data_IF_434116564151
#
_entry.id   IF_434116564151
#
_cell.length_a   1.000
_cell.length_b   1.000
_cell.length_c   1.000
_cell.angle_alpha   90.00
_cell.angle_beta   90.00
_cell.angle_gamma   90.00
#
_symmetry.space_group_name_H-M   'P 1'
#
loop_
_entity.id
_entity.type
_entity.pdbx_description
1 polymer ?
#
# COMPACT_ATOMS: atom_id res chain seq x y z
N UNK A 1 36.64 -62.79 -27.23
CA UNK A 1 36.22 -61.61 -26.75
C UNK A 1 35.39 -60.78 -27.53
N UNK A 2 34.44 -59.95 -26.76
CA UNK A 2 33.80 -59.84 -25.95
C UNK A 2 32.87 -58.70 -26.35
N UNK A 3 31.35 -58.89 -25.64
CA UNK A 3 30.00 -58.22 -25.74
C UNK A 3 30.02 -57.21 -24.66
N UNK A 4 28.96 -56.01 -24.93
CA UNK A 4 28.48 -55.80 -23.98
C UNK A 4 28.62 -53.83 -24.43
N UNK A 5 27.45 -53.35 -24.28
CA UNK A 5 27.04 -51.82 -23.60
C UNK A 5 27.60 -50.55 -23.28
N UNK A 6 27.02 -49.59 -23.76
CA UNK A 6 25.46 -49.04 -23.03
C UNK A 6 25.15 -47.31 -23.37
N UNK A 7 24.09 -46.99 -23.49
CA UNK A 7 23.72 -45.88 -23.72
C UNK A 7 24.16 -44.95 -22.44
N UNK A 8 23.91 -43.49 -22.74
CA UNK A 8 23.94 -42.40 -21.94
C UNK A 8 23.85 -40.87 -22.87
N UNK A 9 22.73 -39.91 -23.42
CA UNK A 9 21.70 -39.32 -22.15
C UNK A 9 22.05 -38.05 -22.29
N UNK A 10 21.56 -37.32 -22.53
CA UNK A 10 21.44 -36.03 -23.15
C UNK A 10 22.15 -34.92 -22.04
N UNK A 11 22.66 -34.12 -22.21
CA UNK A 11 22.63 -32.82 -22.13
C UNK A 11 22.18 -31.75 -22.82
N UNK A 12 20.70 -31.32 -22.45
CA UNK A 12 20.61 -30.02 -22.43
C UNK A 12 21.33 -28.68 -22.37
N UNK A 13 21.69 -27.89 -23.14
CA UNK A 13 22.40 -26.79 -22.90
C UNK A 13 21.15 -26.39 -22.00
N UNK A 14 21.25 -25.92 -20.64
CA UNK A 14 20.51 -25.42 -19.68
C UNK A 14 21.15 -24.21 -20.00
N UNK A 15 20.95 -22.94 -20.61
CA UNK A 15 21.12 -21.67 -20.36
C UNK A 15 21.09 -21.47 -18.95
N UNK A 16 22.24 -21.43 -17.70
CA UNK A 16 22.28 -20.83 -16.80
C UNK A 16 22.37 -19.30 -17.21
N UNK A 17 20.79 -18.79 -17.08
CA UNK A 17 20.49 -17.39 -17.01
C UNK A 17 20.94 -17.06 -15.50
N UNK A 18 22.44 -16.79 -15.62
CA UNK A 18 23.17 -15.55 -14.81
C UNK A 18 22.11 -14.64 -14.19
N UNK A 19 21.53 -15.16 -12.90
CA UNK A 19 20.21 -14.08 -12.69
C UNK A 19 21.02 -13.33 -11.51
N UNK A 20 21.17 -12.41 -12.16
CA UNK A 20 22.45 -11.22 -12.47
C UNK A 20 21.41 -10.35 -11.26
N UNK A 21 20.53 -10.31 -10.04
CA UNK A 21 20.41 -9.75 -9.41
C UNK A 21 20.93 -8.35 -9.15
N UNK A 22 20.51 -7.28 -9.40
CA UNK A 22 21.32 -6.41 -9.69
C UNK A 22 20.88 -5.60 -8.13
N UNK A 23 22.38 -5.53 -7.77
CA UNK A 23 22.65 -5.27 -6.54
C UNK A 23 22.58 -4.12 -6.60
N UNK A 24 20.87 -3.32 -5.52
CA UNK A 24 21.12 -1.65 -6.10
C UNK A 24 21.93 -0.99 -5.01
N UNK A 25 22.97 -0.62 -5.88
CA UNK A 25 24.22 -0.77 -4.69
C UNK A 25 23.92 1.04 -5.01
N UNK A 26 24.51 2.08 -3.68
CA UNK A 26 23.87 3.35 -3.48
C UNK A 26 25.57 3.80 -3.79
N UNK A 27 25.60 4.16 -4.77
CA UNK A 27 26.94 5.42 -5.21
C UNK A 27 26.47 6.63 -4.95
N UNK A 28 27.50 7.31 -4.66
CA UNK A 28 27.63 8.61 -4.43
C UNK A 28 26.68 9.67 -5.20
N UNK A 29 26.84 9.68 -6.80
CA UNK A 29 26.40 10.32 -7.65
C UNK A 29 24.77 9.72 -7.28
N UNK A 30 23.97 8.54 -6.88
CA UNK A 30 22.87 8.20 -7.06
C UNK A 30 22.18 9.02 -5.95
N UNK A 31 23.17 8.85 -4.34
CA UNK A 31 22.67 9.53 -3.56
C UNK A 31 22.51 10.89 -3.90
N UNK A 32 22.68 11.67 -4.13
CA UNK A 32 23.06 13.02 -4.85
C UNK A 32 22.03 13.42 -5.58
N UNK A 33 21.74 12.55 -6.93
CA UNK A 33 20.57 12.76 -7.36
C UNK A 33 19.55 12.65 -6.89
N UNK A 34 19.59 11.64 -6.36
CA UNK A 34 18.21 11.72 -4.66
C UNK A 34 18.03 12.86 -4.13
N UNK A 35 19.05 13.19 -3.78
CA UNK A 35 18.69 14.20 -2.27
C UNK A 35 18.37 15.67 -3.13
N UNK A 36 19.15 16.04 -4.00
CA UNK A 36 18.73 16.69 -5.36
C UNK A 36 17.40 16.90 -5.92
N UNK A 37 16.97 15.79 -6.31
CA UNK A 37 15.84 15.71 -6.71
C UNK A 37 14.65 15.81 -5.42
N UNK A 38 15.18 14.89 -4.10
CA UNK A 38 14.28 15.33 -3.50
C UNK A 38 14.16 16.54 -2.30
N UNK A 39 15.40 17.63 -2.52
CA UNK A 39 15.26 19.32 -2.50
C UNK A 39 14.45 19.61 -3.08
N UNK A 40 14.48 19.48 -4.73
CA UNK A 40 13.82 20.60 -5.79
C UNK A 40 12.73 20.23 -5.39
N UNK A 41 11.85 19.06 -5.53
CA UNK A 41 10.64 18.53 -4.95
C UNK A 41 10.00 19.50 -3.75
N UNK A 42 10.72 19.40 -2.77
CA UNK A 42 10.57 20.27 -1.03
C UNK A 42 10.22 21.55 -1.55
N UNK A 43 11.19 22.21 -2.42
CA UNK A 43 11.09 23.42 -2.46
C UNK A 43 10.04 23.77 -3.13
N UNK A 44 9.49 23.07 -4.10
CA UNK A 44 8.54 23.43 -5.42
C UNK A 44 7.25 23.01 -4.56
N UNK A 45 7.44 22.28 -3.97
CA UNK A 45 6.16 22.56 -2.85
C UNK A 45 6.06 23.14 -1.43
N UNK A 46 7.22 23.87 -1.35
CA UNK A 46 7.58 25.09 -0.77
C UNK A 46 6.77 26.11 -1.10
N UNK A 47 7.40 26.66 -2.14
CA UNK A 47 7.19 27.90 -2.79
C UNK A 47 5.66 27.27 -3.48
N UNK A 48 4.75 26.62 -3.49
CA UNK A 48 3.40 26.47 -3.95
C UNK A 48 2.81 26.58 -2.54
N UNK A 49 3.20 26.30 -1.40
CA UNK A 49 2.47 26.32 -0.09
C UNK A 49 2.48 27.81 0.29
N UNK A 50 3.54 28.71 -0.05
CA UNK A 50 3.66 30.06 0.27
C UNK A 50 3.48 31.11 -0.98
N UNK A 51 2.48 30.83 -1.67
CA UNK A 51 2.63 31.76 -2.17
C UNK A 51 1.33 32.93 -2.02
N UNK A 52 1.39 33.97 -2.57
CA UNK A 52 0.83 35.55 -1.99
C UNK A 52 -0.83 35.22 -2.59
N UNK A 53 -0.92 34.57 -3.25
CA UNK A 53 -2.99 33.91 -3.68
C UNK A 53 -3.02 33.05 -2.29
N UNK A 54 -2.51 32.02 -1.92
CA UNK A 54 -2.62 30.98 -0.32
C UNK A 54 -2.98 31.92 0.62
N UNK A 55 -2.35 33.36 0.83
CA UNK A 55 -2.98 34.52 1.78
C UNK A 55 -4.37 34.73 1.94
N UNK A 56 -4.27 35.25 0.60
CA UNK A 56 -5.98 35.72 -0.18
C UNK A 56 -6.44 34.78 0.14
N UNK A 57 -6.71 34.10 0.07
CA UNK A 57 -7.60 32.53 -0.01
C UNK A 57 -7.97 32.43 1.92
N UNK A 58 -6.75 32.42 2.39
CA UNK A 58 -7.12 32.20 4.52
C UNK A 58 -7.76 33.29 4.52
N UNK A 59 -7.89 34.58 4.27
CA UNK A 59 -8.57 35.76 4.05
C UNK A 59 -10.01 35.75 3.98
N UNK A 60 -10.20 35.11 3.01
CA UNK A 60 -11.31 35.43 2.36
C UNK A 60 -12.31 34.22 2.70
N UNK A 61 -11.64 32.87 2.85
CA UNK A 61 -12.38 31.69 3.26
C UNK A 61 -11.89 30.94 4.52
N UNK A 62 -11.84 32.02 5.05
CA UNK A 62 -11.66 31.67 6.89
C UNK A 62 -12.36 30.25 7.34
N UNK A 63 -13.22 29.95 7.17
CA UNK A 63 -14.33 29.22 7.57
C UNK A 63 -13.77 27.64 7.28
N UNK A 64 -13.04 27.95 5.75
CA UNK A 64 -12.76 26.35 5.16
C UNK A 64 -11.07 26.09 5.44
N UNK A 65 -10.92 26.73 6.31
CA UNK A 65 -9.47 25.94 6.55
C UNK A 65 -9.32 25.62 8.07
N UNK A 66 -8.76 24.20 8.40
CA UNK A 66 -8.68 24.46 9.88
C UNK A 66 -7.18 24.58 10.17
N UNK A 67 -6.85 24.65 11.87
CA UNK A 67 -5.35 24.84 12.34
C UNK A 67 -4.71 22.93 11.66
N UNK A 68 -3.17 23.03 11.57
CA UNK A 68 -2.62 21.64 11.46
C UNK A 68 -2.58 20.86 12.49
N UNK A 69 -2.60 19.92 12.00
CA UNK A 69 -2.92 18.72 13.44
C UNK A 69 -1.27 18.18 13.75
N UNK A 70 -0.55 19.05 12.84
CA UNK A 70 1.01 18.36 12.46
C UNK A 70 1.77 19.40 13.30
N UNK A 71 1.08 20.63 13.77
CA UNK A 71 1.65 21.75 14.57
C UNK A 71 1.95 22.67 13.76
N UNK A 72 1.94 22.52 11.89
CA UNK A 72 2.23 23.44 11.29
C UNK A 72 1.81 24.74 11.15
N UNK A 73 2.43 25.99 11.39
CA UNK A 73 1.76 27.14 11.51
C UNK A 73 0.42 27.78 10.78
N UNK A 74 0.82 26.72 8.99
CA UNK A 74 -0.23 27.04 8.02
C UNK A 74 -1.29 26.43 8.24
N UNK A 75 -2.56 26.85 8.01
CA UNK A 75 -3.84 26.30 7.99
C UNK A 75 -4.08 25.33 6.82
N UNK A 76 -5.09 24.19 6.74
CA UNK A 76 -5.25 23.54 5.74
C UNK A 76 -6.39 23.87 5.22
N UNK A 77 -7.02 23.67 3.80
CA UNK A 77 -7.99 23.61 3.11
C UNK A 77 -8.71 22.34 3.40
N UNK A 78 -9.54 22.22 4.25
CA UNK A 78 -10.48 21.02 4.76
C UNK A 78 -12.04 20.78 3.63
N UNK A 79 -12.16 22.11 2.82
CA UNK A 79 -13.18 21.53 1.83
C UNK A 79 -13.37 20.43 0.82
N UNK A 80 -11.78 19.74 0.07
CA UNK A 80 -11.70 18.71 -0.43
C UNK A 80 -11.99 17.67 1.28
N UNK A 81 -12.94 16.80 0.23
CA UNK A 81 -13.56 15.54 1.33
C UNK A 81 -12.30 14.29 0.38
N UNK A 82 -11.83 14.31 -0.63
CA UNK A 82 -11.09 13.28 -0.72
C UNK A 82 -9.87 13.29 0.15
N UNK A 83 -9.30 14.37 0.20
CA UNK A 83 -8.14 15.31 0.88
C UNK A 83 -8.36 15.03 2.46
N UNK A 84 -9.13 14.98 2.74
CA UNK A 84 -9.71 14.86 4.47
C UNK A 84 -10.02 13.75 4.86
N UNK A 85 -10.39 12.61 3.94
CA UNK A 85 -10.20 11.19 3.68
C UNK A 85 -8.79 10.72 3.67
N UNK A 86 -8.25 11.07 2.69
CA UNK A 86 -6.47 10.74 2.65
C UNK A 86 -6.07 10.81 3.95
N UNK A 87 -6.02 12.39 4.47
CA UNK A 87 -5.03 12.85 5.27
C UNK A 87 -5.82 11.98 6.48
N UNK A 88 -7.25 11.98 6.87
CA UNK A 88 -7.55 10.87 7.81
C UNK A 88 -6.77 9.80 8.07
N UNK A 89 -6.52 8.86 6.56
CA UNK A 89 -5.91 7.25 6.64
C UNK A 89 -4.67 7.43 6.96
N UNK A 90 -3.88 8.53 6.30
CA UNK A 90 -2.81 8.78 6.51
C UNK A 90 -2.11 9.04 8.35
N UNK A 91 -3.10 9.81 8.74
CA UNK A 91 -2.92 10.26 10.14
C UNK A 91 -3.06 8.69 11.00
N UNK A 92 -3.98 7.89 10.86
CA UNK A 92 -4.53 6.56 11.25
C UNK A 92 -3.22 5.29 11.16
N UNK A 93 -2.86 5.69 9.87
CA UNK A 93 -2.32 4.09 9.17
C UNK A 93 -0.80 4.42 9.08
N UNK A 94 -0.10 5.70 9.58
CA UNK A 94 1.33 6.13 9.07
C UNK A 94 2.42 4.90 10.08
N UNK A 95 2.03 5.19 11.25
CA UNK A 95 2.62 4.20 12.50
C UNK A 95 2.41 2.60 11.51
N UNK A 96 1.84 2.07 11.62
CA UNK A 96 1.28 0.75 10.40
C UNK A 96 2.21 0.95 8.99
N UNK A 97 2.13 1.57 8.49
CA UNK A 97 3.22 1.76 6.92
C UNK A 97 4.62 1.53 7.46
N UNK A 98 5.39 2.56 8.38
CA UNK A 98 6.34 1.86 9.34
C UNK A 98 6.98 0.75 10.01
N UNK A 99 6.00 0.43 10.48
CA UNK A 99 6.12 -0.95 11.25
C UNK A 99 6.42 -2.21 10.31
N UNK A 100 5.75 -2.25 9.49
CA UNK A 100 5.39 -3.57 8.43
C UNK A 100 6.88 -3.60 7.97
N UNK A 101 7.66 -2.67 7.29
CA UNK A 101 8.80 -3.36 6.42
C UNK A 101 9.71 -3.35 7.77
N UNK A 102 9.81 -3.29 9.02
CA UNK A 102 10.60 -3.41 10.24
C UNK A 102 10.04 -4.60 10.64
N UNK A 103 8.61 -5.22 10.88
CA UNK A 103 8.85 -6.92 11.47
C UNK A 103 8.58 -7.41 10.19
N UNK A 104 8.14 -7.11 9.28
CA UNK A 104 8.83 -8.24 7.92
C UNK A 104 9.68 -8.70 7.83
N UNK A 105 11.25 -7.87 7.92
CA UNK A 105 11.98 -8.02 7.59
C UNK A 105 12.66 -9.01 8.84
N UNK A 106 12.14 -8.09 10.42
CA UNK A 106 12.34 -9.29 11.74
C UNK A 106 11.92 -10.75 11.02
N UNK A 107 11.08 -10.95 10.56
CA UNK A 107 10.00 -12.31 10.16
C UNK A 107 10.86 -13.17 9.37
N UNK A 108 11.02 -12.45 8.38
CA UNK A 108 12.42 -12.94 6.98
C UNK A 108 13.52 -13.58 7.85
N UNK A 109 14.45 -12.77 8.31
CA UNK A 109 15.07 -13.44 9.66
C UNK A 109 15.57 -14.55 10.18
N UNK A 110 13.91 -14.33 11.17
CA UNK A 110 14.08 -15.32 12.35
C UNK A 110 13.49 -16.34 11.99
N UNK A 111 12.08 -16.26 11.44
CA UNK A 111 11.23 -17.29 10.99
C UNK A 111 10.36 -17.22 9.45
N UNK A 112 11.29 -17.56 8.39
CA UNK A 112 10.58 -17.07 6.96
C UNK A 112 9.41 -18.15 6.63
N UNK A 113 9.28 -18.99 7.40
CA UNK A 113 7.98 -19.93 6.95
C UNK A 113 6.72 -19.42 7.43
N UNK A 114 7.24 -18.68 8.33
CA UNK A 114 5.57 -17.72 9.33
C UNK A 114 5.64 -16.27 7.92
N UNK A 115 6.66 -15.87 7.45
CA UNK A 115 6.22 -14.70 6.16
C UNK A 115 5.19 -14.77 6.18
N UNK A 116 4.42 -15.72 5.21
CA UNK A 116 3.04 -15.75 4.69
C UNK A 116 1.87 -15.17 5.61
N UNK A 117 2.15 -15.90 7.00
CA UNK A 117 1.06 -15.81 8.41
C UNK A 117 1.48 -13.95 8.62
N UNK A 118 2.28 -13.91 8.72
CA UNK A 118 3.01 -12.58 9.19
C UNK A 118 2.12 -11.28 7.95
N UNK A 119 2.14 -11.79 7.22
CA UNK A 119 1.38 -11.16 6.37
C UNK A 119 -0.19 -10.61 6.13
N UNK A 120 -0.85 -11.98 6.53
CA UNK A 120 -2.39 -11.90 6.82
C UNK A 120 -2.37 -11.58 7.86
N UNK A 121 -2.02 -11.77 8.87
CA UNK A 121 -2.12 -11.08 10.37
C UNK A 121 -1.93 -9.95 10.19
N UNK A 122 -1.15 -9.43 10.04
CA UNK A 122 -0.49 -7.73 9.75
C UNK A 122 -1.50 -6.77 8.93
N UNK A 123 -2.03 -7.95 7.75
CA UNK A 123 -2.83 -6.94 7.08
C UNK A 123 -4.30 -6.91 7.84
N UNK A 124 -4.92 -8.11 8.38
CA UNK A 124 -5.79 -8.25 9.10
C UNK A 124 -5.80 -7.27 10.22
N UNK A 125 -5.19 -7.46 11.28
CA UNK A 125 -5.04 -6.21 11.90
C UNK A 125 -4.94 -4.71 11.49
N UNK A 126 -4.29 -4.43 11.02
CA UNK A 126 -4.35 -2.73 9.93
C UNK A 126 -5.49 -2.70 9.14
N UNK A 127 -6.30 -3.22 8.58
CA UNK A 127 -7.64 -3.36 8.31
C UNK A 127 -8.62 -3.48 9.55
N UNK A 128 -8.84 -3.75 10.41
CA UNK A 128 -9.00 -4.05 11.82
C UNK A 128 -9.32 -2.57 12.63
N UNK A 129 -7.86 -2.21 13.12
CA UNK A 129 -7.81 -1.20 13.50
C UNK A 129 -8.07 0.39 12.90
N UNK A 130 -7.53 0.43 11.71
CA UNK A 130 -7.91 1.53 11.13
C UNK A 130 -9.32 1.71 10.18
N UNK A 131 -9.98 0.85 10.14
CA UNK A 131 -11.57 0.75 9.62
C UNK A 131 -12.92 0.11 10.11
N UNK A 132 -11.97 -0.74 11.04
CA UNK A 132 -12.97 -1.60 11.99
C UNK A 132 -13.13 -3.24 11.19
N UNK A 133 -14.01 -3.86 12.38
CA UNK A 133 -13.97 -5.57 11.84
C UNK A 133 -14.35 -5.76 11.20
N UNK A 134 -15.85 -4.94 10.90
CA UNK A 134 -16.90 -5.01 9.88
C UNK A 134 -16.19 -5.18 8.41
N UNK A 135 -15.26 -3.96 7.78
CA UNK A 135 -14.52 -3.97 6.74
C UNK A 135 -13.58 -5.27 7.04
N UNK A 136 -12.71 -5.27 8.01
CA UNK A 136 -11.77 -6.51 8.40
C UNK A 136 -12.48 -7.69 7.49
N UNK A 137 -14.01 -8.23 8.06
CA UNK A 137 -14.41 -9.53 7.36
C UNK A 137 -14.75 -9.33 5.78
N UNK A 138 -15.10 -8.11 5.58
CA UNK A 138 -15.10 -8.02 3.75
C UNK A 138 -13.82 -8.64 3.32
N UNK A 139 -12.82 -7.87 4.17
CA UNK A 139 -11.83 -7.66 3.40
C UNK A 139 -10.98 -9.38 3.01
N UNK A 140 -11.43 -10.13 4.08
CA UNK A 140 -11.19 -11.22 4.25
C UNK A 140 -12.50 -12.25 3.69
N UNK A 141 -13.18 -12.23 3.39
CA UNK A 141 -14.47 -12.44 3.07
C UNK A 141 -13.91 -12.63 0.87
N UNK A 142 -13.55 -11.31 0.87
CA UNK A 142 -12.69 -11.56 -0.44
C UNK A 142 -11.22 -11.94 -1.06
N UNK A 143 -10.39 -11.94 0.23
CA UNK A 143 -9.30 -13.12 -0.20
C UNK A 143 -9.76 -14.17 -0.11
N UNK A 144 -10.73 -14.69 0.55
CA UNK A 144 -11.17 -16.21 0.46
C UNK A 144 -11.97 -16.76 -0.59
N UNK A 145 -12.93 -15.65 -1.32
CA UNK A 145 -13.29 -15.90 -2.06
C UNK A 145 -11.95 -16.29 -3.57
N UNK A 146 -11.25 -15.50 -3.46
CA UNK A 146 -10.31 -15.59 -4.22
C UNK A 146 -9.57 -16.78 -3.91
N UNK A 147 -8.92 -17.32 -3.06
CA UNK A 147 -8.36 -18.51 -2.64
C UNK A 147 -9.14 -19.57 -3.10
N UNK A 148 -10.45 -19.99 -2.94
CA UNK A 148 -11.22 -20.57 -3.64
C UNK A 148 -11.12 -21.12 -4.82
N UNK A 149 -11.96 -19.88 -5.87
CA UNK A 149 -11.19 -19.57 -7.18
C UNK A 149 -10.06 -20.09 -7.70
N UNK A 150 -9.12 -19.65 -7.09
CA UNK A 150 -7.32 -19.75 -7.54
C UNK A 150 -7.75 -21.27 -6.93
N UNK A 151 -7.46 -22.11 -5.89
CA UNK A 151 -8.02 -23.31 -5.85
C UNK A 151 -8.34 -24.44 -6.82
N UNK A 152 -9.51 -24.20 -8.12
CA UNK A 152 -9.74 -24.47 -9.44
C UNK A 152 -8.94 -24.35 -10.52
N UNK A 153 -7.97 -23.63 -10.17
CA UNK A 153 -6.53 -23.66 -11.12
C UNK A 153 -7.18 -22.92 -12.89
N UNK A 154 -8.21 -22.07 -12.65
CA UNK A 154 -8.70 -21.21 -13.41
C UNK A 154 -8.75 -19.60 -13.75
N UNK A 155 -7.87 -19.26 -14.60
CA UNK A 155 -7.79 -17.77 -14.70
C UNK A 155 -8.73 -16.66 -14.56
N UNK A 156 -9.63 -17.73 -15.25
CA UNK A 156 -10.65 -17.19 -15.77
C UNK A 156 -11.86 -16.91 -14.65
N UNK A 157 -11.66 -18.34 -14.22
CA UNK A 157 -12.85 -17.49 -12.94
C UNK A 157 -12.27 -16.86 -11.69
N UNK A 158 -10.99 -16.88 -11.53
CA UNK A 158 -10.49 -15.55 -10.69
C UNK A 158 -10.84 -14.09 -11.59
N UNK A 159 -10.96 -14.11 -12.53
CA UNK A 159 -11.05 -12.61 -13.31
C UNK A 159 -12.75 -12.27 -13.37
N UNK A 160 -13.66 -13.47 -13.41
CA UNK A 160 -14.54 -13.20 -13.18
C UNK A 160 -15.43 -12.97 -11.45
N UNK A 161 -14.92 -13.32 -10.21
CA UNK A 161 -14.88 -13.22 -9.29
C UNK A 161 -14.13 -11.95 -8.89
N UNK A 162 -13.36 -11.36 -9.81
CA UNK A 162 -12.65 -9.99 -9.45
C UNK A 162 -13.93 -9.23 -9.78
N UNK A 163 -14.22 -9.31 -11.08
CA UNK A 163 -14.89 -8.37 -11.58
C UNK A 163 -16.75 -8.36 -10.69
N UNK A 164 -17.23 -9.63 -10.47
CA UNK A 164 -18.19 -9.59 -9.22
C UNK A 164 -18.29 -8.44 -8.01
N UNK A 165 -16.56 -8.67 -7.25
CA UNK A 165 -16.40 -8.25 -6.19
C UNK A 165 -15.63 -6.59 -6.56
N UNK A 166 -15.66 -6.07 -7.44
CA UNK A 166 -15.46 -4.57 -8.36
C UNK A 166 -16.94 -4.14 -8.19
N UNK A 167 -18.04 -5.03 -8.59
CA UNK A 167 -19.29 -4.27 -9.06
C UNK A 167 -20.19 -4.08 -7.87
N UNK A 168 -19.36 -4.87 -6.84
CA UNK A 168 -20.46 -5.11 -5.24
C UNK A 168 -20.67 -3.78 -4.93
N UNK A 169 -19.57 -2.91 -4.94
CA UNK A 169 -19.63 -1.57 -4.59
C UNK A 169 -20.90 -0.65 -5.49
N UNK A 170 -21.02 -1.16 -6.42
CA UNK A 170 -22.31 -0.22 -6.81
C UNK A 170 -23.78 -0.95 -6.62
N UNK A 171 -23.74 -2.03 -5.95
CA UNK A 171 -25.04 -2.99 -5.48
C UNK A 171 -25.17 -3.05 -4.21
N UNK A 172 -24.07 -3.17 -3.14
CA UNK A 172 -24.32 -2.95 -1.98
C UNK A 172 -24.43 -1.07 -1.48
N UNK A 173 -25.80 -0.77 -0.51
CA UNK A 173 -25.72 0.51 -0.24
C UNK A 173 -24.43 0.47 0.96
N UNK A 174 -23.52 0.32 1.12
CA UNK A 174 -22.04 0.27 2.05
C UNK A 174 -21.33 1.42 1.02
N UNK A 175 -21.51 2.64 1.65
CA UNK A 175 -20.61 3.65 0.87
C UNK A 175 -19.67 3.23 1.97
N UNK A 176 -18.39 2.43 1.60
CA UNK A 176 -17.07 2.06 2.16
C UNK A 176 -16.80 3.10 2.28
N UNK A 177 -16.43 4.37 2.42
CA UNK A 177 -15.59 6.10 2.55
C UNK A 177 -17.27 6.50 4.01
N UNK A 178 -18.00 5.83 3.70
CA UNK A 178 -18.70 6.59 4.79
C UNK A 178 -18.69 5.90 6.11
N UNK A 179 -18.57 4.59 6.24
CA UNK A 179 -18.09 3.18 6.83
C UNK A 179 -16.43 3.62 7.71
N UNK A 180 -15.76 3.70 6.86
CA UNK A 180 -14.51 4.20 7.07
C UNK A 180 -14.10 5.06 8.07
N UNK A 181 -15.02 5.74 8.29
CA UNK A 181 -15.14 7.35 9.36
C UNK A 181 -16.29 7.38 9.99
N UNK A 182 -17.40 6.60 10.40
CA UNK A 182 -18.35 7.20 11.30
C UNK A 182 -17.99 5.75 12.80
N UNK A 183 -17.20 5.34 13.10
CA UNK A 183 -16.25 4.72 14.46
C UNK A 183 -16.57 5.62 15.83
N UNK A 184 -16.41 6.79 15.46
CA UNK A 184 -16.14 7.96 16.46
C UNK A 184 -16.45 9.35 16.23
N UNK A 185 -17.63 9.23 15.13
CA UNK A 185 -18.92 10.89 15.41
C UNK A 185 -17.70 11.94 15.64
N UNK A 186 -16.34 12.32 15.96
CA UNK A 186 -16.11 13.29 16.45
C UNK A 186 -14.64 13.69 15.04
N UNK A 187 -15.26 14.79 14.03
CA UNK A 187 -14.05 15.24 13.67
C UNK A 187 -13.62 16.72 14.43
N UNK A 188 -13.00 16.84 15.39
CA UNK A 188 -12.34 17.56 15.95
C UNK A 188 -11.18 18.41 14.88
#
# INVERSE_FOLDING_TARGET
MGTSHAAGNGRHHVVETDNQRVRWKWTPGRVYHWVLAFGAVAYALGKFATNEESDFLLDHMRSAFNDSPFGLKQRQDNQNWEWRTTKYVMEAAWKWYLLHPVLARVIAHVAPSLVPVFHSVYSSLFVTFTFGWEVALLFLAQHAAFYVTASFGSTALCYVVAIVIHFQKFFIPFEAFAYMYPRYGVMV
#
